data_IF_172109060508
#
_entry.id   IF_172109060508
#
_cell.length_a   1.000
_cell.length_b   1.000
_cell.length_c   1.000
_cell.angle_alpha   90.00
_cell.angle_beta   90.00
_cell.angle_gamma   90.00
#
_symmetry.space_group_name_H-M   'P 1'
#
loop_
_entity.id
_entity.type
_entity.pdbx_description
1 polymer ?
#
# COMPACT_ATOMS: atom_id res chain seq x y z
N UNK A 1 -35.83 -2.88 14.28
CA UNK A 1 -34.35 -1.99 14.84
C UNK A 1 -33.35 -3.32 14.72
N UNK A 2 -33.39 -3.15 13.39
CA UNK A 2 -31.80 -4.16 13.23
C UNK A 2 -30.68 -3.05 13.46
N UNK A 3 -30.52 -3.46 14.70
CA UNK A 3 -29.13 -2.66 15.38
C UNK A 3 -27.44 -2.03 14.54
N UNK A 4 -27.71 -2.11 13.48
CA UNK A 4 -26.95 -1.96 11.88
C UNK A 4 -26.92 -0.12 12.59
N UNK A 5 -25.28 -0.27 13.20
CA UNK A 5 -24.52 0.85 13.22
C UNK A 5 -24.14 1.39 11.78
N UNK A 6 -25.11 2.44 11.84
CA UNK A 6 -24.04 3.23 10.49
C UNK A 6 -23.08 4.21 11.00
N UNK A 7 -22.11 3.86 9.65
CA UNK A 7 -20.83 4.63 9.87
C UNK A 7 -20.82 6.13 10.50
N UNK A 8 -20.05 5.80 11.49
CA UNK A 8 -19.75 7.17 12.07
C UNK A 8 -19.53 8.48 10.95
N UNK A 9 -20.14 9.50 11.42
CA UNK A 9 -19.83 10.42 10.63
C UNK A 9 -18.51 11.57 10.68
N UNK A 10 -17.59 10.66 11.63
CA UNK A 10 -16.13 10.95 12.25
C UNK A 10 -15.41 10.09 10.81
N UNK A 11 -15.98 9.29 10.50
CA UNK A 11 -14.80 8.08 9.21
C UNK A 11 -15.14 9.01 8.25
N UNK A 12 -16.14 9.59 7.60
CA UNK A 12 -16.40 10.49 6.81
C UNK A 12 -15.64 11.74 6.66
N UNK A 13 -16.06 12.50 8.19
CA UNK A 13 -15.08 13.43 8.11
C UNK A 13 -13.67 13.53 8.15
N UNK A 14 -12.94 12.34 8.29
CA UNK A 14 -11.41 12.42 8.05
C UNK A 14 -11.16 11.75 6.79
N UNK A 15 -12.17 11.06 5.90
CA UNK A 15 -11.52 10.91 4.71
C UNK A 15 -12.00 12.18 3.89
N UNK A 16 -13.05 13.14 4.09
CA UNK A 16 -12.55 14.34 3.84
C UNK A 16 -11.50 15.03 3.96
N UNK A 17 -11.00 15.12 5.18
CA UNK A 17 -9.94 15.80 5.61
C UNK A 17 -8.50 15.08 4.65
N UNK A 18 -8.17 14.04 4.30
CA UNK A 18 -7.18 13.43 4.07
C UNK A 18 -7.74 13.63 2.51
N UNK A 19 -8.43 13.88 1.66
CA UNK A 19 -8.92 14.29 0.37
C UNK A 19 -8.32 15.67 0.19
N UNK A 20 -8.87 16.86 1.21
CA UNK A 20 -8.71 17.93 1.47
C UNK A 20 -6.76 17.96 1.57
N UNK A 21 -6.44 17.28 2.00
CA UNK A 21 -4.79 17.59 2.34
C UNK A 21 -4.00 16.94 1.31
N UNK A 22 -4.20 15.75 0.32
CA UNK A 22 -3.94 15.79 -1.00
C UNK A 22 -4.18 16.49 -1.57
N UNK A 23 -5.95 17.18 -2.18
CA UNK A 23 -5.78 18.23 -3.27
C UNK A 23 -4.84 19.53 -2.74
N UNK A 24 -4.67 20.19 -1.50
CA UNK A 24 -3.65 20.96 -1.61
C UNK A 24 -1.89 21.01 -1.52
N UNK A 25 -1.91 19.45 -1.61
CA UNK A 25 -0.34 18.76 -2.16
C UNK A 25 -0.13 19.67 -3.57
N UNK A 26 -1.25 20.12 -4.58
CA UNK A 26 -1.06 19.86 -5.90
C UNK A 26 -0.93 21.72 -6.37
N UNK A 27 -0.28 22.08 -6.44
CA UNK A 27 -0.66 23.29 -8.07
C UNK A 27 -1.33 22.83 -9.11
N UNK A 28 -0.83 21.70 -9.92
CA UNK A 28 -1.68 21.18 -10.91
C UNK A 28 -1.81 19.74 -10.81
N UNK A 29 -2.97 19.40 -10.86
CA UNK A 29 -3.41 18.20 -10.55
C UNK A 29 -2.90 17.30 -12.11
N UNK A 30 -2.09 16.40 -12.17
CA UNK A 30 -1.30 15.83 -13.15
C UNK A 30 -2.62 14.35 -13.80
N UNK A 31 -2.73 14.90 -15.02
CA UNK A 31 -4.06 14.22 -15.75
C UNK A 31 -4.01 12.68 -15.20
N UNK A 32 -2.78 11.82 -15.17
CA UNK A 32 -2.76 10.38 -14.62
C UNK A 32 -3.04 10.39 -12.94
N UNK A 33 -3.21 11.19 -12.65
CA UNK A 33 -3.38 10.96 -11.21
C UNK A 33 -4.79 10.24 -10.69
N UNK A 34 -5.17 9.59 -10.09
CA UNK A 34 -6.62 9.47 -9.72
C UNK A 34 -6.35 8.66 -8.26
N UNK A 35 -7.22 9.00 -7.29
CA UNK A 35 -7.59 8.70 -5.98
C UNK A 35 -8.80 8.02 -5.72
N UNK A 36 -8.77 7.04 -5.50
CA UNK A 36 -9.63 6.07 -5.36
C UNK A 36 -9.84 5.74 -3.35
N UNK A 37 -11.01 5.99 -2.86
CA UNK A 37 -11.78 5.71 -1.88
C UNK A 37 -12.39 3.52 -1.97
N UNK A 38 -11.91 3.69 -1.19
CA UNK A 38 -12.83 1.82 -1.30
C UNK A 38 -13.60 1.85 -0.25
N UNK A 39 -14.45 1.65 -0.26
CA UNK A 39 -16.12 1.44 1.07
C UNK A 39 -16.10 0.14 1.04
N UNK A 40 -15.94 -0.43 2.34
CA UNK A 40 -16.53 -1.57 2.64
C UNK A 40 -17.69 -1.76 2.85
N UNK A 41 -18.75 -0.62 2.79
CA UNK A 41 -19.69 -0.70 2.90
C UNK A 41 -20.72 0.27 1.66
N UNK A 42 -22.23 -0.41 1.01
CA UNK A 42 -22.73 0.47 0.23
C UNK A 42 -23.21 1.78 0.76
N UNK A 43 -23.47 1.80 1.90
CA UNK A 43 -24.15 3.21 2.82
C UNK A 43 -23.42 3.99 3.06
N UNK A 44 -21.81 3.93 3.49
CA UNK A 44 -20.63 4.78 2.98
C UNK A 44 -20.81 5.17 1.95
N UNK A 45 -20.50 4.17 1.16
CA UNK A 45 -20.24 5.57 -0.44
C UNK A 45 -21.22 6.03 -0.77
N UNK A 46 -22.04 5.52 -0.53
CA UNK A 46 -23.56 6.76 -1.05
C UNK A 46 -23.33 8.48 -0.15
N UNK A 47 -22.85 7.95 1.55
CA UNK A 47 -23.06 9.29 2.05
C UNK A 47 -21.89 10.19 1.74
N UNK A 48 -20.63 9.54 1.54
CA UNK A 48 -19.29 10.36 1.03
C UNK A 48 -19.63 10.86 -0.16
N UNK A 49 -20.29 10.03 -0.92
CA UNK A 49 -20.48 10.92 -2.25
C UNK A 49 -21.68 11.89 -1.88
N UNK A 50 -22.40 12.33 -1.70
CA UNK A 50 -23.35 13.18 -1.30
C UNK A 50 -22.42 14.51 -0.54
N UNK A 51 -21.75 14.04 0.74
CA UNK A 51 -20.71 14.59 0.93
C UNK A 51 -19.65 15.52 0.09
N UNK A 52 -18.93 14.74 -0.59
CA UNK A 52 -18.14 15.46 -1.60
C UNK A 52 -18.80 16.15 -2.54
N UNK A 53 -20.02 15.77 -3.69
CA UNK A 53 -21.04 16.35 -4.17
C UNK A 53 -21.26 18.14 -3.17
N UNK A 54 -22.01 17.98 -1.87
CA UNK A 54 -21.90 19.42 -1.57
C UNK A 54 -20.30 20.23 -1.57
N UNK A 55 -19.56 19.91 -1.02
CA UNK A 55 -18.13 20.29 -1.17
C UNK A 55 -17.81 20.84 -2.58
N UNK A 56 -18.00 20.30 -3.66
CA UNK A 56 -17.68 20.64 -4.97
C UNK A 56 -18.98 21.44 -5.39
N UNK A 57 -19.97 21.68 -5.05
CA UNK A 57 -20.46 22.63 -5.24
C UNK A 57 -20.02 24.32 -3.75
N UNK A 58 -19.09 23.94 -2.94
CA UNK A 58 -19.11 25.23 -2.25
C UNK A 58 -18.09 25.70 -2.68
N UNK A 59 -17.07 24.54 -3.42
CA UNK A 59 -15.54 25.12 -3.55
C UNK A 59 -15.31 24.65 -5.06
N UNK A 60 -15.13 25.67 -5.47
CA UNK A 60 -14.51 25.57 -7.12
C UNK A 60 -13.37 24.72 -7.26
N UNK A 61 -12.36 25.06 -6.58
CA UNK A 61 -11.08 24.33 -6.85
C UNK A 61 -11.07 22.98 -6.45
N UNK A 62 -11.58 22.90 -5.21
CA UNK A 62 -11.82 21.35 -4.81
C UNK A 62 -12.73 20.44 -5.89
N UNK A 63 -14.34 21.44 -6.29
CA UNK A 63 -14.47 20.60 -7.30
C UNK A 63 -13.77 20.03 -8.38
N UNK A 64 -12.42 20.71 -8.63
CA UNK A 64 -11.70 20.21 -9.89
C UNK A 64 -11.20 19.10 -9.29
N UNK A 65 -10.32 19.25 -8.29
CA UNK A 65 -9.84 17.89 -7.56
C UNK A 65 -10.70 16.65 -7.53
N UNK A 66 -11.91 16.80 -7.46
CA UNK A 66 -12.78 15.83 -7.33
C UNK A 66 -13.29 15.21 -8.60
N UNK A 67 -12.75 15.34 -9.43
CA UNK A 67 -12.75 14.68 -10.98
C UNK A 67 -12.08 13.74 -11.05
N UNK A 68 -10.70 13.65 -10.24
CA UNK A 68 -9.39 12.50 -10.09
C UNK A 68 -10.28 11.89 -8.72
N UNK A 69 -11.14 11.97 -7.99
CA UNK A 69 -11.86 11.10 -7.03
C UNK A 69 -12.69 9.93 -7.42
N UNK A 70 -12.35 9.07 -7.47
CA UNK A 70 -13.46 7.46 -7.55
C UNK A 70 -13.95 7.17 -6.03
N UNK A 71 -14.98 6.72 -5.83
CA UNK A 71 -15.57 5.76 -4.67
C UNK A 71 -15.93 4.48 -5.27
N UNK A 72 -15.83 3.17 -4.56
CA UNK A 72 -16.29 2.22 -5.24
C UNK A 72 -16.08 1.74 -4.06
N UNK A 73 -16.73 0.56 -3.93
CA UNK A 73 -17.65 -0.65 -3.03
C UNK A 73 -16.48 -1.82 -3.16
N UNK A 74 -16.37 -2.21 -2.24
CA UNK A 74 -15.47 -3.55 -2.23
C UNK A 74 -15.85 -4.60 -3.20
N UNK A 75 -17.10 -4.76 -3.65
CA UNK A 75 -17.64 -5.90 -4.30
C UNK A 75 -16.84 -5.67 -5.46
N UNK A 76 -16.97 -3.84 -6.07
CA UNK A 76 -16.45 -3.76 -7.28
C UNK A 76 -14.93 -3.04 -7.44
N UNK A 77 -14.57 -3.52 -6.46
CA UNK A 77 -12.70 -2.75 -6.51
C UNK A 77 -11.93 -4.13 -7.38
N UNK A 78 -12.44 -5.42 -7.71
CA UNK A 78 -11.64 -5.84 -9.06
C UNK A 78 -10.89 -5.50 -10.17
N UNK A 79 -9.96 -5.18 -10.04
CA UNK A 79 -9.35 -4.57 -11.31
C UNK A 79 -8.56 -3.00 -11.32
N UNK A 80 -9.69 -2.46 -10.25
CA UNK A 80 -9.13 -1.03 -9.99
C UNK A 80 -7.44 -1.05 -9.68
N UNK A 81 -7.31 0.55 -10.16
CA UNK A 81 -6.02 1.16 -10.53
C UNK A 81 -5.86 2.72 -9.91
N UNK A 82 -5.24 2.80 -8.42
CA UNK A 82 -5.06 4.39 -8.43
C UNK A 82 -3.70 4.61 -8.00
N UNK A 83 -3.36 5.98 -8.25
CA UNK A 83 -2.44 6.54 -7.77
C UNK A 83 -2.17 6.86 -6.38
N UNK A 84 -3.18 6.98 -5.63
CA UNK A 84 -3.17 6.64 -3.89
C UNK A 84 -4.53 6.26 -3.90
N UNK A 85 -5.02 5.56 -2.89
CA UNK A 85 -6.06 5.07 -1.86
C UNK A 85 -6.44 5.17 -0.76
N UNK A 86 -7.67 5.42 -0.32
CA UNK A 86 -8.33 5.32 1.11
C UNK A 86 -9.10 3.74 1.07
N UNK A 87 -8.76 3.31 2.10
CA UNK A 87 -9.56 1.98 2.32
C UNK A 87 -10.38 2.59 3.74
N UNK A 88 -11.79 2.69 3.94
CA UNK A 88 -12.65 3.05 4.47
C UNK A 88 -13.05 2.05 5.21
N UNK A 89 -13.31 1.37 6.54
CA UNK A 89 -13.45 0.63 7.21
C UNK A 89 -14.90 0.56 7.50
N UNK A 90 -15.71 1.65 7.09
CA UNK A 90 -17.03 1.70 7.30
C UNK A 90 -18.20 1.07 8.64
N UNK A 91 -17.48 0.74 8.92
CA UNK A 91 -17.92 0.13 10.46
C UNK A 91 -17.96 0.94 11.92
N UNK A 92 -19.03 0.86 12.76
CA UNK A 92 -19.01 2.17 13.75
C UNK A 92 -18.91 1.30 15.27
N UNK A 93 -18.22 1.43 16.23
CA UNK A 93 -18.82 1.29 17.86
C UNK A 93 -19.94 1.47 18.17
N UNK A 94 -21.37 0.58 18.60
CA UNK A 94 -22.22 1.08 19.46
C UNK A 94 -21.59 2.20 20.23
N UNK A 95 -23.26 2.93 20.81
CA UNK A 95 -22.87 3.60 21.91
C UNK A 95 -22.57 3.21 23.13
N UNK A 96 -22.03 1.87 22.94
CA UNK A 96 -21.79 0.88 24.05
C UNK A 96 -20.21 0.54 24.47
N UNK A 97 -19.71 1.10 22.94
CA UNK A 97 -18.07 1.02 22.61
C UNK A 97 -18.18 -0.17 22.19
N UNK A 98 -18.68 -0.97 21.80
CA UNK A 98 -18.64 -2.55 21.01
C UNK A 98 -18.75 -2.72 19.68
N UNK A 99 -17.84 -3.16 18.79
CA UNK A 99 -17.79 -3.34 17.57
C UNK A 99 -19.36 -4.16 17.31
N UNK A 100 -19.95 -4.14 16.21
CA UNK A 100 -20.08 -5.35 15.82
C UNK A 100 -19.67 -6.01 14.95
N UNK A 101 -20.05 -7.69 15.50
CA UNK A 101 -18.50 -8.56 14.70
C UNK A 101 -19.35 -8.66 13.12
N UNK A 102 -20.22 -8.06 12.26
CA UNK A 102 -20.78 -8.14 10.98
C UNK A 102 -20.28 -7.18 10.09
N UNK A 103 -19.27 -8.06 9.24
CA UNK A 103 -18.23 -7.34 8.32
C UNK A 103 -18.92 -7.58 6.33
N UNK A 104 -20.52 -7.60 7.08
CA UNK A 104 -21.31 -7.53 5.50
C UNK A 104 -20.20 -8.17 4.33
N UNK A 105 -19.30 -7.91 2.90
CA UNK A 105 -19.46 -8.63 2.01
C UNK A 105 -18.10 -9.44 2.43
N UNK A 106 -17.33 -9.04 3.31
CA UNK A 106 -16.09 -9.91 3.76
C UNK A 106 -16.50 -11.02 4.09
N UNK A 107 -17.52 -11.23 5.14
CA UNK A 107 -18.14 -12.69 4.89
C UNK A 107 -18.31 -13.71 4.37
N UNK A 108 -18.73 -13.36 3.31
CA UNK A 108 -18.65 -13.74 1.78
C UNK A 108 -17.55 -14.84 1.51
N UNK A 109 -17.86 -16.14 0.65
CA UNK A 109 -16.56 -16.86 0.17
C UNK A 109 -14.96 -16.57 -0.18
N UNK A 110 -15.51 -15.28 -1.03
CA UNK A 110 -14.73 -14.16 -1.73
C UNK A 110 -13.90 -13.40 -1.10
N UNK A 111 -14.81 -12.54 0.19
CA UNK A 111 -14.30 -11.47 1.25
C UNK A 111 -12.74 -11.26 1.25
N UNK A 112 -11.86 -12.77 1.59
CA UNK A 112 -10.65 -12.52 1.53
C UNK A 112 -9.89 -12.02 0.38
N UNK A 113 -10.30 -12.43 -0.71
CA UNK A 113 -9.82 -11.93 -2.22
C UNK A 113 -10.67 -10.29 -2.61
N UNK A 114 -11.60 -10.15 -2.03
CA UNK A 114 -11.91 -8.62 -2.31
C UNK A 114 -10.89 -7.51 -1.78
N UNK A 115 -10.74 -8.20 -0.31
CA UNK A 115 -9.81 -7.29 0.72
C UNK A 115 -8.48 -7.19 -0.06
N UNK A 116 -8.20 -8.34 -0.52
CA UNK A 116 -6.48 -8.07 -1.34
C UNK A 116 -6.61 -7.20 -2.53
N UNK A 117 -7.67 -7.17 -3.29
CA UNK A 117 -7.94 -6.80 -4.36
C UNK A 117 -8.06 -4.85 -3.93
N UNK A 118 -8.83 -4.69 -3.11
CA UNK A 118 -8.66 -3.51 -2.64
C UNK A 118 -7.37 -2.96 -1.87
N UNK A 119 -6.53 -3.62 -1.45
CA UNK A 119 -4.86 -3.82 -0.94
C UNK A 119 -4.13 -3.31 -1.79
N UNK A 120 -4.13 -3.85 -3.47
CA UNK A 120 -3.55 -4.35 -4.25
C UNK A 120 -3.93 -2.18 -5.51
N UNK A 121 -5.11 -2.14 -4.80
CA UNK A 121 -5.47 -0.66 -5.94
C UNK A 121 -4.55 0.29 -5.94
N UNK A 122 -3.79 0.44 -5.04
CA UNK A 122 -2.86 2.04 -4.52
C UNK A 122 -1.53 1.47 -5.34
N UNK A 123 -0.93 2.35 -5.83
CA UNK A 123 0.64 2.41 -6.35
C UNK A 123 1.12 4.24 -6.26
N UNK A 124 1.51 3.82 -5.22
CA UNK A 124 2.26 3.85 -4.25
C UNK A 124 1.55 4.13 -2.92
N UNK A 125 0.52 4.44 -2.33
CA UNK A 125 0.01 5.16 -1.13
C UNK A 125 -0.95 4.55 -0.86
N UNK A 126 -1.47 4.13 0.46
CA UNK A 126 -2.76 3.41 1.33
C UNK A 126 -2.72 4.67 2.40
N UNK A 127 -3.83 4.99 2.61
CA UNK A 127 -4.29 5.68 4.03
C UNK A 127 -5.45 4.71 4.24
N UNK A 128 -5.46 4.08 5.58
CA UNK A 128 -7.28 3.29 5.75
C UNK A 128 -7.15 4.27 7.56
N UNK A 129 -8.68 4.03 7.13
CA UNK A 129 -9.30 5.10 8.05
C UNK A 129 -10.29 4.18 8.60
N UNK A 130 -10.38 3.84 10.43
CA UNK A 130 -11.38 3.21 11.02
C UNK A 130 -11.39 4.02 12.15
N UNK A 131 -12.77 3.44 12.84
CA UNK A 131 -13.16 3.73 13.97
C UNK A 131 -12.97 2.97 15.01
N UNK A 132 -12.34 1.76 14.63
CA UNK A 132 -12.45 0.58 15.59
C UNK A 132 -10.80 -0.13 15.66
N UNK A 133 -10.42 -0.51 16.45
CA UNK A 133 -8.82 -1.39 16.20
C UNK A 133 -9.13 -2.40 16.35
N UNK A 134 -7.81 -3.38 15.93
CA UNK A 134 -7.66 -4.73 15.64
C UNK A 134 -8.23 -5.23 17.14
N UNK A 135 -8.02 -4.61 17.89
CA UNK A 135 -8.16 -5.29 19.08
C UNK A 135 -9.92 -5.66 19.43
N UNK A 136 -10.38 -4.57 19.11
CA UNK A 136 -11.75 -4.22 19.29
C UNK A 136 -12.77 -5.49 18.56
N UNK A 137 -12.11 -6.74 17.36
CA UNK A 137 -12.62 -7.95 16.38
C UNK A 137 -11.86 -9.23 17.52
N UNK A 138 -12.98 -9.85 18.08
CA UNK A 138 -13.04 -10.69 19.20
C UNK A 138 -12.98 -11.99 17.79
N UNK A 139 -11.78 -12.39 18.10
CA UNK A 139 -11.29 -13.91 17.20
C UNK A 139 -11.99 -15.42 17.38
N UNK A 140 -13.11 -15.36 18.31
CA UNK A 140 -13.98 -16.36 18.39
C UNK A 140 -15.18 -15.60 17.34
N UNK A 141 -15.21 -14.95 17.49
CA UNK A 141 -16.61 -14.30 16.47
C UNK A 141 -16.35 -14.44 15.07
N UNK A 142 -14.41 -14.28 14.21
CA UNK A 142 -14.14 -14.29 13.26
C UNK A 142 -14.67 -15.68 12.74
N UNK A 143 -15.34 -15.83 12.30
CA UNK A 143 -15.65 -17.34 11.41
C UNK A 143 -14.79 -17.50 10.27
N UNK A 144 -15.09 -16.12 9.15
CA UNK A 144 -14.86 -15.89 7.89
C UNK A 144 -13.40 -16.08 7.61
N UNK A 145 -12.47 -15.95 6.13
CA UNK A 145 -11.57 -15.37 6.16
C UNK A 145 -11.22 -13.70 6.08
N UNK A 146 -11.99 -13.88 5.47
CA UNK A 146 -12.09 -12.32 5.09
C UNK A 146 -11.91 -11.46 6.33
N UNK A 147 -13.14 -10.95 7.44
CA UNK A 147 -12.81 -10.44 8.86
C UNK A 147 -11.22 -11.12 9.34
N UNK A 148 -11.00 -12.58 9.04
CA UNK A 148 -9.62 -12.59 9.83
C UNK A 148 -8.79 -11.60 9.46
N UNK A 149 -8.30 -11.89 7.21
CA UNK A 149 -8.10 -10.79 6.98
C UNK A 149 -7.67 -9.40 7.28
N UNK A 150 -9.05 -8.95 7.73
CA UNK A 150 -9.35 -7.67 7.97
C UNK A 150 -8.80 -6.84 9.38
N UNK A 151 -8.95 -8.38 10.38
CA UNK A 151 -8.34 -7.97 11.27
C UNK A 151 -6.43 -7.99 11.35
N UNK A 152 -6.02 -8.88 10.58
CA UNK A 152 -4.59 -8.94 10.56
C UNK A 152 -3.91 -7.27 9.34
N UNK A 153 -4.44 -7.22 8.53
CA UNK A 153 -4.16 -5.81 8.33
C UNK A 153 -4.61 -4.73 8.95
N UNK A 154 -5.37 -4.32 10.37
CA UNK A 154 -5.79 -3.46 10.58
C UNK A 154 -4.37 -3.46 12.01
N UNK A 155 -4.40 -4.72 12.21
CA UNK A 155 -3.12 -5.10 13.32
C UNK A 155 -2.13 -4.81 12.52
N UNK A 156 -1.90 -5.02 11.61
CA UNK A 156 -0.39 -4.54 10.95
C UNK A 156 -0.35 -3.00 10.76
N UNK A 157 -1.17 -2.42 10.42
CA UNK A 157 -1.22 -0.89 9.90
C UNK A 157 -0.97 0.03 11.26
N UNK A 158 -1.69 -0.92 12.86
CA UNK A 158 -1.18 -0.39 14.07
C UNK A 158 -0.18 -0.42 14.01
N UNK A 159 0.62 -0.92 13.91
CA UNK A 159 1.93 -1.04 14.36
C UNK A 159 3.29 -0.93 13.65
N UNK A 160 2.16 -0.44 12.23
CA UNK A 160 3.32 0.58 10.64
C UNK A 160 3.73 1.73 11.82
N UNK A 161 4.61 2.18 12.09
CA UNK A 161 5.72 3.11 12.41
C UNK A 161 6.65 3.32 11.75
N UNK A 162 6.86 5.30 11.58
CA UNK A 162 7.42 5.54 10.38
C UNK A 162 9.11 4.34 10.01
N UNK A 163 9.68 4.11 10.83
CA UNK A 163 10.62 2.94 10.75
C UNK A 163 10.71 1.80 10.15
N UNK A 164 9.04 1.23 10.30
CA UNK A 164 8.62 -0.24 9.37
C UNK A 164 7.90 0.05 7.99
N UNK A 165 7.73 1.51 7.81
CA UNK A 165 7.34 2.10 6.34
C UNK A 165 8.50 2.19 5.54
N UNK A 166 9.75 2.30 5.99
CA UNK A 166 11.40 2.64 5.50
C UNK A 166 12.36 1.57 5.09
N UNK A 167 12.37 1.21 4.19
CA UNK A 167 13.34 -0.22 3.91
C UNK A 167 14.78 0.18 4.40
N UNK A 168 14.96 -0.72 5.68
CA UNK A 168 16.65 -0.62 6.20
C UNK A 168 16.96 -0.10 5.46
N UNK A 169 17.67 0.73 5.47
CA UNK A 169 19.22 0.89 4.55
C UNK A 169 20.45 0.78 5.58
N UNK A 170 20.79 -0.34 4.77
CA UNK A 170 22.00 -1.08 5.30
C UNK A 170 23.14 -0.37 4.22
N UNK A 171 24.62 0.07 5.52
CA UNK A 171 25.13 0.62 4.70
C UNK A 171 26.19 -1.30 4.15
N UNK A 172 26.25 -2.02 4.66
CA UNK A 172 27.09 -3.62 4.27
C UNK A 172 26.02 -4.78 4.54
N UNK A 173 26.03 -5.85 4.29
CA UNK A 173 25.56 -6.87 3.65
C UNK A 173 26.29 -7.91 4.56
N UNK A 174 25.43 -9.18 4.56
CA UNK A 174 26.53 -10.99 4.35
C UNK A 174 27.08 -11.04 2.69
N UNK A 175 26.56 -10.20 2.24
CA UNK A 175 27.56 -10.84 0.62
C UNK A 175 28.46 -10.21 0.21
N UNK A 176 29.79 -10.51 0.72
CA UNK A 176 31.04 -9.58 0.20
C UNK A 176 31.60 -8.95 -1.05
N UNK A 177 31.04 -9.47 -2.26
CA UNK A 177 30.69 -9.02 -3.54
C UNK A 177 29.82 -7.11 -3.53
N UNK A 178 28.67 -7.09 -2.69
CA UNK A 178 28.26 -6.66 -3.32
C UNK A 178 28.93 -5.09 -2.05
N UNK A 179 29.47 -5.74 -0.61
CA UNK A 179 30.00 -4.79 -0.11
C UNK A 179 31.08 -3.97 -0.59
N UNK A 180 31.93 -4.76 -1.47
CA UNK A 180 33.59 -4.17 -2.42
C UNK A 180 32.60 -3.02 -3.75
N UNK A 181 31.68 -3.80 -4.12
CA UNK A 181 30.75 -2.90 -5.12
C UNK A 181 30.20 -1.40 -4.65
N UNK A 182 29.59 -1.48 -3.23
CA UNK A 182 28.51 -0.98 -3.04
C UNK A 182 29.89 0.48 -2.24
N UNK A 183 31.32 0.37 -1.70
CA UNK A 183 32.17 0.78 -1.75
C UNK A 183 32.67 2.03 -2.68
N UNK A 184 32.79 0.87 -3.86
CA UNK A 184 33.59 1.98 -5.26
C UNK A 184 32.60 2.90 -5.58
N UNK A 185 30.97 2.22 -5.36
CA UNK A 185 30.17 3.03 -6.06
C UNK A 185 29.66 4.36 -5.00
N UNK A 186 30.20 4.41 -3.67
CA UNK A 186 29.94 5.48 -3.03
C UNK A 186 31.03 6.36 -2.91
N UNK A 187 32.68 5.62 -3.11
CA UNK A 187 33.54 6.63 -3.77
C UNK A 187 33.37 7.46 -5.07
N UNK A 188 32.60 7.17 -6.09
CA UNK A 188 31.96 7.96 -6.98
C UNK A 188 31.25 8.70 -6.52
N UNK A 189 30.64 9.01 -5.32
CA UNK A 189 29.77 10.24 -4.86
C UNK A 189 27.88 9.65 -4.99
N UNK A 190 27.60 8.45 -4.91
CA UNK A 190 26.23 7.63 -5.51
C UNK A 190 26.12 7.22 -3.97
N UNK A 191 24.71 7.13 -4.00
CA UNK A 191 24.13 7.02 -2.59
C UNK A 191 23.66 5.19 -3.08
N UNK A 192 24.36 4.14 -1.80
CA UNK A 192 23.88 3.04 -2.13
C UNK A 192 23.63 2.44 -0.64
N UNK A 193 22.16 1.09 -1.02
CA UNK A 193 22.17 0.58 0.34
C UNK A 193 22.65 -0.54 -0.09
N UNK A 194 22.84 -1.55 0.48
CA UNK A 194 22.80 -3.37 0.30
C UNK A 194 21.59 -4.15 1.32
N UNK A 195 20.80 -4.81 0.85
CA UNK A 195 20.05 -5.68 1.26
C UNK A 195 18.58 -4.37 2.03
N UNK A 196 18.48 -4.12 0.42
CA UNK A 196 17.29 -3.03 0.56
C UNK A 196 15.76 -3.69 0.63
N UNK A 197 14.93 -3.80 1.86
CA UNK A 197 13.97 -3.93 1.35
C UNK A 197 13.82 -4.08 2.99
N UNK A 198 12.65 -5.47 3.34
CA UNK A 198 11.64 -5.39 4.55
C UNK A 198 12.24 -7.12 4.72
N UNK A 199 11.93 -7.28 5.95
CA UNK A 199 12.33 -8.86 6.56
C UNK A 199 12.16 -9.69 5.96
N UNK A 200 10.68 -9.18 5.91
CA UNK A 200 9.88 -10.51 5.64
C UNK A 200 8.86 -10.50 4.14
N UNK A 201 9.85 -9.61 3.18
CA UNK A 201 9.30 -9.17 2.31
C UNK A 201 10.82 -9.68 0.95
N UNK A 202 10.53 -8.90 -0.26
CA UNK A 202 11.34 -8.95 -1.39
C UNK A 202 12.27 -7.87 -0.96
N UNK A 203 13.91 -7.89 -0.84
CA UNK A 203 15.48 -7.81 -0.59
C UNK A 203 15.68 -7.42 -1.82
N UNK A 204 16.37 -6.31 -2.17
CA UNK A 204 17.11 -5.80 -3.57
C UNK A 204 18.65 -6.10 -2.96
N UNK A 205 19.46 -6.90 -3.43
CA UNK A 205 21.14 -7.42 -3.10
C UNK A 205 21.27 -5.82 -2.86
N UNK A 206 21.25 -4.85 -3.65
CA UNK A 206 21.89 -3.55 -3.59
C UNK A 206 21.31 -2.72 -4.66
N UNK A 207 21.10 -1.28 -4.12
CA UNK A 207 20.41 -0.38 -4.51
C UNK A 207 21.32 1.00 -4.88
N UNK A 208 20.96 1.65 -6.11
CA UNK A 208 21.67 2.86 -6.27
C UNK A 208 21.02 3.74 -6.02
N UNK A 209 21.15 5.59 -5.86
CA UNK A 209 20.45 6.69 -6.40
C UNK A 209 21.62 7.67 -6.19
N UNK A 210 21.32 8.91 -7.02
CA UNK A 210 21.94 10.35 -6.55
C UNK A 210 21.96 10.44 -5.49
N UNK A 211 22.98 11.61 -5.61
CA UNK A 211 23.24 12.01 -3.80
C UNK A 211 22.16 12.66 -3.13
N UNK A 212 21.21 12.07 -2.21
CA UNK A 212 20.17 12.75 -1.57
C UNK A 212 18.84 12.63 -2.83
N UNK A 213 19.01 11.85 -3.38
CA UNK A 213 18.04 11.39 -3.83
C UNK A 213 17.25 10.22 -3.57
N UNK A 214 16.15 9.58 -3.89
CA UNK A 214 15.47 8.31 -3.82
C UNK A 214 16.36 6.76 -5.03
N UNK A 215 16.56 6.53 -4.30
CA UNK A 215 17.23 5.24 -4.83
C UNK A 215 16.31 4.61 -6.24
N UNK A 216 17.08 4.55 -6.94
CA UNK A 216 16.24 4.27 -8.58
C UNK A 216 16.87 3.10 -9.57
N UNK A 217 17.79 2.30 -9.10
CA UNK A 217 18.55 1.44 -9.51
C UNK A 217 18.68 0.38 -8.57
N UNK A 218 17.97 -0.87 -8.87
CA UNK A 218 18.27 -2.07 -8.50
C UNK A 218 19.32 -3.23 -9.12
N UNK A 219 20.39 -3.63 -8.47
CA UNK A 219 21.29 -4.27 -8.99
C UNK A 219 21.20 -5.99 -7.90
N UNK A 220 21.18 -6.90 -8.98
CA UNK A 220 20.69 -8.48 -9.02
C UNK A 220 21.48 -8.84 -9.36
N UNK A 221 21.73 -10.08 -8.58
CA UNK A 221 22.93 -11.11 -8.72
C UNK A 221 22.27 -12.20 -8.42
N UNK A 222 23.10 -13.67 -8.45
CA UNK A 222 22.78 -15.21 -8.38
C UNK A 222 23.14 -15.24 -7.54
N UNK A 223 22.45 -15.09 -6.11
CA UNK A 223 22.67 -14.80 -4.59
C UNK A 223 21.46 -16.10 -4.57
N UNK A 224 21.51 -16.61 -3.16
CA UNK A 224 20.67 -17.17 -2.75
C UNK A 224 18.42 -17.39 -3.13
N UNK A 225 18.71 -16.07 -2.77
CA UNK A 225 17.28 -15.44 -2.72
C UNK A 225 17.20 -15.73 -4.53
N UNK A 226 17.99 -15.12 -5.18
CA UNK A 226 17.21 -15.97 -6.69
C UNK A 226 17.72 -17.30 -7.04
N UNK A 227 18.72 -18.16 -6.68
CA UNK A 227 19.03 -19.30 -6.68
C UNK A 227 17.52 -20.17 -5.90
N UNK A 228 16.79 -19.84 -5.12
CA UNK A 228 15.66 -20.50 -4.47
C UNK A 228 14.46 -20.11 -5.41
N UNK A 229 14.52 -19.03 -6.86
CA UNK A 229 13.09 -19.30 -7.06
C UNK A 229 13.54 -20.93 -8.26
N UNK A 230 11.95 -21.18 -8.36
CA UNK A 230 11.95 -22.43 -8.52
C UNK A 230 12.07 -22.56 -10.19
N UNK A 231 11.83 -21.86 -10.94
CA UNK A 231 11.25 -21.74 -12.68
C UNK A 231 12.38 -20.17 -13.36
N UNK A 232 13.14 -21.29 -14.26
CA UNK A 232 13.79 -20.15 -14.71
C UNK A 232 13.56 -18.94 -15.39
N UNK A 233 11.65 -18.79 -15.74
CA UNK A 233 10.83 -17.72 -15.97
C UNK A 233 10.40 -17.10 -14.51
N UNK A 234 10.43 -17.39 -14.14
CA UNK A 234 10.77 -16.73 -12.69
C UNK A 234 11.56 -15.86 -12.57
N UNK A 235 12.86 -16.71 -12.62
CA UNK A 235 14.65 -15.71 -11.91
C UNK A 235 14.75 -14.76 -13.31
N UNK A 236 14.18 -14.54 -14.37
CA UNK A 236 14.83 -13.59 -15.23
C UNK A 236 13.83 -13.13 -16.02
N UNK A 237 12.56 -12.97 -15.69
CA UNK A 237 11.27 -12.57 -15.96
C UNK A 237 10.45 -12.13 -15.26
N UNK A 238 9.80 -12.61 -14.48
CA UNK A 238 8.78 -12.44 -13.33
C UNK A 238 9.39 -11.20 -12.60
N UNK A 239 10.57 -11.51 -11.50
CA UNK A 239 11.44 -10.97 -11.10
C UNK A 239 11.52 -9.98 -11.29
N UNK A 240 12.03 -9.55 -12.70
CA UNK A 240 12.50 -7.80 -13.54
C UNK A 240 11.16 -7.97 -13.52
N UNK A 241 10.32 -8.11 -14.18
CA UNK A 241 9.19 -7.28 -14.30
C UNK A 241 8.49 -6.78 -13.12
N UNK A 242 8.48 -7.31 -12.55
CA UNK A 242 7.92 -6.92 -10.94
C UNK A 242 8.68 -5.68 -10.38
N UNK A 243 9.98 -6.18 -10.26
CA UNK A 243 10.82 -4.59 -9.60
C UNK A 243 10.51 -3.96 -10.62
N UNK A 244 10.42 -3.98 -12.43
CA UNK A 244 10.29 -2.52 -13.17
C UNK A 244 9.17 -2.03 -12.83
N UNK A 245 7.96 -3.03 -12.54
CA UNK A 245 6.43 -2.08 -12.26
C UNK A 245 6.64 -1.47 -11.46
N UNK A 246 7.48 -1.47 -10.08
CA UNK A 246 7.36 -0.96 -9.04
C UNK A 246 8.68 0.55 -9.46
N UNK A 247 8.89 0.87 -10.30
CA UNK A 247 9.68 2.02 -10.96
C UNK A 247 10.77 2.02 -10.92
N UNK A 248 11.71 0.65 -10.85
CA UNK A 248 12.93 0.64 -10.72
C UNK A 248 14.09 0.35 -11.93
N UNK A 249 15.02 0.54 -12.01
CA UNK A 249 15.59 0.52 -13.56
C UNK A 249 16.10 -0.76 -12.68
N UNK A 250 16.17 -1.57 -13.63
CA UNK A 250 17.47 -2.79 -13.15
C UNK A 250 18.60 -3.26 -14.14
N UNK A 251 19.86 -3.76 -13.15
CA UNK A 251 20.64 -4.31 -13.56
C UNK A 251 21.38 -5.41 -12.98
N UNK A 252 21.54 -6.65 -13.62
CA UNK A 252 21.93 -8.16 -13.08
C UNK A 252 23.66 -7.99 -13.61
N UNK A 253 23.88 -8.32 -12.20
CA UNK A 253 26.04 -8.67 -12.05
C UNK A 253 26.06 -9.93 -11.61
N UNK A 254 26.63 -10.74 -12.30
CA UNK A 254 26.63 -11.88 -12.42
C UNK A 254 27.69 -12.36 -11.23
N UNK A 255 27.87 -12.93 -10.54
CA UNK A 255 29.11 -13.12 -9.42
C UNK A 255 30.21 -14.00 -10.32
N UNK A 256 30.25 -14.70 -10.92
CA UNK A 256 31.55 -15.14 -12.18
C UNK A 256 31.79 -13.76 -12.61
N UNK A 257 31.00 -13.14 -13.52
CA UNK A 257 31.82 -11.91 -14.06
C UNK A 257 32.32 -10.76 -13.23
N UNK A 258 31.95 -10.55 -11.69
CA UNK A 258 32.77 -9.74 -11.67
C UNK A 258 34.01 -10.41 -10.78
N UNK A 259 34.38 -11.76 -10.60
CA UNK A 259 35.72 -12.05 -10.28
C UNK A 259 36.47 -12.14 -11.73
N UNK A 260 36.34 -11.91 -12.92
CA UNK A 260 37.23 -12.41 -14.52
C UNK A 260 37.27 -11.25 -14.61
N UNK A 261 37.00 -10.02 -14.12
CA UNK A 261 37.57 -8.15 -14.48
C UNK A 261 37.92 -7.63 -13.44
#
# INVERSE_FOLDING_TARGET
NSGLVESSQQEIDEVVSIIRKRAAGFTIVPASYVLTVVALTHTFRIRLGAELKSLANKDKAMGMFLRHVRIVDIVDVAGAHATDAILAMCYAKTSHGRLLQQFGALESDGGRGMLLDALAVPDPHLDIVSSFASDDMDDERLHQDGPKALKTVLRWAEQLDDSMVRPAIKESGENVLFNDLAERIRERGLDVAVDYGFDDGLKLPLVVGLKGEPFALAVLTDDAQFMGLQSTRERHRVLLQDIESLGWSVMTVWSVGAFVN
#
